data_IF_574229274794
#
_entry.id   IF_574229274794
#
_cell.length_a   1.000
_cell.length_b   1.000
_cell.length_c   1.000
_cell.angle_alpha   90.00
_cell.angle_beta   90.00
_cell.angle_gamma   90.00
#
_symmetry.space_group_name_H-M   'P 1'
#
loop_
_entity.id
_entity.type
_entity.pdbx_description
1 polymer ?
#
# COMPACT_ATOMS: atom_id res chain seq x y z
N UNK A 1 12.73 -27.27 -9.56
CA UNK A 1 13.97 -26.79 -9.28
C UNK A 1 13.41 -25.64 -8.09
N UNK A 2 15.03 -25.25 -7.47
CA UNK A 2 14.39 -24.13 -6.34
C UNK A 2 15.17 -23.13 -6.84
N UNK A 3 14.48 -21.82 -6.59
CA UNK A 3 14.56 -20.37 -7.08
C UNK A 3 16.43 -20.28 -6.70
N UNK A 4 17.22 -19.50 -7.10
CA UNK A 4 18.67 -19.30 -6.39
C UNK A 4 18.35 -17.66 -6.08
N UNK A 5 19.21 -17.29 -5.21
CA UNK A 5 19.49 -15.64 -4.66
C UNK A 5 19.69 -15.08 -6.28
N UNK A 6 20.17 -14.91 -7.22
CA UNK A 6 20.37 -14.63 -8.55
C UNK A 6 18.65 -14.17 -8.83
N UNK A 7 18.31 -15.30 -8.71
CA UNK A 7 16.72 -14.87 -9.55
C UNK A 7 15.83 -14.47 -8.29
N UNK A 8 15.87 -14.60 -6.93
CA UNK A 8 15.38 -13.11 -6.20
C UNK A 8 15.71 -12.16 -6.80
N UNK A 9 17.10 -11.96 -6.92
CA UNK A 9 17.42 -10.08 -7.12
C UNK A 9 16.53 -9.55 -8.33
N UNK A 10 16.51 -10.78 -8.82
CA UNK A 10 16.03 -10.37 -10.69
C UNK A 10 14.56 -9.67 -10.36
N UNK A 11 14.02 -11.04 -9.53
CA UNK A 11 12.34 -10.49 -9.05
C UNK A 11 12.31 -9.82 -8.36
N UNK A 12 13.20 -9.07 -7.32
CA UNK A 12 12.79 -7.89 -6.51
C UNK A 12 13.14 -6.58 -7.54
N UNK A 13 13.61 -6.53 -8.69
CA UNK A 13 13.94 -5.76 -10.34
C UNK A 13 12.56 -5.58 -10.78
N UNK A 14 11.83 -6.69 -11.22
CA UNK A 14 10.77 -6.76 -11.47
C UNK A 14 10.05 -5.89 -10.45
N UNK A 15 10.05 -6.59 -9.60
CA UNK A 15 9.00 -5.92 -8.66
C UNK A 15 9.14 -3.91 -8.42
N UNK A 16 10.08 -3.94 -8.19
CA UNK A 16 10.47 -2.20 -8.33
C UNK A 16 9.94 -2.00 -9.56
N UNK A 17 9.83 -2.46 -10.68
CA UNK A 17 9.32 -1.82 -12.64
C UNK A 17 7.59 -2.15 -11.91
N UNK A 18 7.21 -3.03 -11.63
CA UNK A 18 5.93 -2.94 -11.03
C UNK A 18 5.18 -2.08 -10.55
N UNK A 19 6.05 -1.45 -9.23
CA UNK A 19 5.91 -0.50 -8.32
C UNK A 19 5.94 0.75 -9.01
N UNK A 20 6.66 1.12 -9.91
CA UNK A 20 7.24 2.32 -10.62
C UNK A 20 6.28 2.63 -11.51
N UNK A 21 5.62 1.42 -12.67
CA UNK A 21 5.55 1.98 -14.01
C UNK A 21 3.98 2.42 -13.82
N UNK A 22 2.90 2.05 -12.93
CA UNK A 22 2.00 2.69 -12.98
C UNK A 22 1.92 3.87 -12.57
N UNK A 23 2.87 4.58 -11.87
CA UNK A 23 3.50 5.71 -11.37
C UNK A 23 3.74 6.38 -12.68
N UNK A 24 4.74 6.22 -13.60
CA UNK A 24 4.74 6.58 -14.65
C UNK A 24 3.49 6.76 -15.54
N UNK A 25 2.83 5.61 -15.59
CA UNK A 25 1.32 5.50 -16.25
C UNK A 25 0.29 6.94 -15.94
N UNK A 26 0.36 6.88 -14.22
CA UNK A 26 -0.59 7.79 -13.62
C UNK A 26 -0.15 9.14 -14.45
N UNK A 27 1.32 9.73 -14.31
CA UNK A 27 1.95 11.04 -14.48
C UNK A 27 1.83 11.09 -16.21
N UNK A 28 1.83 9.74 -16.82
CA UNK A 28 1.35 10.23 -18.67
C UNK A 28 -0.02 10.55 -18.69
N UNK A 29 -0.96 9.82 -18.10
CA UNK A 29 -2.04 9.63 -18.15
C UNK A 29 -2.97 11.39 -17.44
N UNK A 30 -2.34 11.78 -16.59
CA UNK A 30 -2.27 13.23 -15.99
C UNK A 30 -2.17 14.48 -17.43
N UNK A 31 -1.05 14.30 -17.94
CA UNK A 31 -0.71 15.36 -18.93
C UNK A 31 -1.08 15.10 -20.13
N UNK A 32 -1.96 13.99 -20.61
CA UNK A 32 -1.97 13.82 -21.89
C UNK A 32 -3.57 13.14 -21.98
N UNK A 33 -4.65 14.14 -20.80
CA UNK A 33 -5.99 13.40 -20.67
C UNK A 33 -6.14 12.82 -20.86
N UNK A 34 -5.59 11.11 -20.33
CA UNK A 34 -5.65 9.86 -20.11
C UNK A 34 -6.78 9.63 -19.23
N UNK A 35 -7.17 10.57 -17.92
CA UNK A 35 -8.00 10.37 -17.53
C UNK A 35 -9.42 10.61 -17.67
N UNK A 36 -11.09 10.07 -16.85
CA UNK A 36 -11.99 10.32 -16.84
C UNK A 36 -12.72 11.92 -16.81
N UNK A 37 -14.08 11.94 -16.74
CA UNK A 37 -14.91 12.74 -16.04
C UNK A 37 -14.13 13.61 -14.67
N UNK A 38 -14.01 12.67 -13.88
CA UNK A 38 -13.41 13.11 -12.95
C UNK A 38 -12.16 13.13 -12.43
N UNK A 39 -10.85 13.72 -12.91
CA UNK A 39 -9.35 13.58 -13.01
C UNK A 39 -9.03 13.36 -11.33
N UNK A 40 -10.15 13.87 -10.56
CA UNK A 40 -9.34 14.07 -8.69
C UNK A 40 -9.54 12.06 -8.41
N UNK A 41 -11.02 11.87 -8.78
CA UNK A 41 -11.68 10.61 -8.23
C UNK A 41 -10.86 9.57 -8.69
N UNK A 42 -10.45 9.86 -10.12
CA UNK A 42 -9.71 8.78 -10.71
C UNK A 42 -8.63 7.96 -10.41
N UNK A 43 -7.36 9.60 -9.79
CA UNK A 43 -6.16 9.54 -9.33
C UNK A 43 -6.36 8.63 -7.87
N UNK A 44 -7.83 9.05 -7.18
CA UNK A 44 -7.82 8.79 -5.87
C UNK A 44 -7.91 7.24 -5.55
N UNK A 45 -8.88 6.28 -6.81
CA UNK A 45 -9.04 5.44 -7.20
C UNK A 45 -8.26 4.60 -7.73
N UNK A 46 -7.16 5.52 -8.82
CA UNK A 46 -6.23 4.01 -9.22
C UNK A 46 -4.83 4.14 -7.86
N UNK A 47 -4.74 4.86 -6.98
CA UNK A 47 -3.27 4.99 -5.94
C UNK A 47 -4.28 4.08 -5.23
N UNK A 48 -5.46 3.95 -4.52
CA UNK A 48 -5.97 3.40 -3.52
C UNK A 48 -6.12 1.78 -4.36
N UNK A 49 -6.53 1.59 -5.58
CA UNK A 49 -6.32 -0.04 -5.50
C UNK A 49 -5.03 -0.65 -5.93
N UNK A 50 -3.84 0.34 -6.40
CA UNK A 50 -2.53 -0.16 -6.63
C UNK A 50 -1.82 -0.29 -5.27
N UNK A 51 -2.29 0.57 -4.12
CA UNK A 51 -2.00 0.14 -2.98
C UNK A 51 -2.51 -1.36 -2.29
N UNK A 52 -3.85 -1.49 -2.85
CA UNK A 52 -4.49 -2.63 -2.23
C UNK A 52 -3.78 -3.66 -3.02
N UNK A 53 -3.57 -3.89 -4.17
CA UNK A 53 -2.74 -5.02 -5.22
C UNK A 53 -1.39 -5.21 -4.64
N UNK A 54 -0.91 -4.37 -3.91
CA UNK A 54 0.56 -4.54 -3.16
C UNK A 54 -0.08 -5.10 -1.98
N UNK A 55 -0.39 -5.17 -1.18
CA UNK A 55 -1.16 -5.57 0.04
C UNK A 55 -1.50 -6.74 0.19
N UNK A 56 -2.54 -7.25 -1.37
CA UNK A 56 -2.57 -8.55 -1.32
C UNK A 56 -1.82 -9.66 -1.63
N UNK A 57 -0.23 -8.91 -2.74
CA UNK A 57 0.86 -9.66 -3.27
C UNK A 57 1.49 -9.98 -1.84
N UNK A 58 1.92 -8.59 -1.07
CA UNK A 58 2.65 -9.09 0.06
C UNK A 58 1.73 -10.38 0.56
N UNK A 59 0.71 -10.31 1.16
CA UNK A 59 0.31 -11.11 1.90
C UNK A 59 -0.07 -12.78 1.28
N UNK A 60 0.36 -12.97 0.23
CA UNK A 60 -0.06 -14.18 -0.87
C UNK A 60 1.40 -14.41 -0.78
N UNK A 61 2.42 -13.92 -0.97
CA UNK A 61 4.06 -14.36 -0.76
C UNK A 61 4.18 -15.49 0.35
N UNK A 62 3.73 -15.35 1.75
CA UNK A 62 4.14 -16.72 2.37
C UNK A 62 3.12 -18.00 2.32
N UNK A 63 1.99 -17.85 1.77
CA UNK A 63 1.37 -19.13 0.60
C UNK A 63 1.98 -19.67 -0.02
N UNK A 64 2.25 -19.08 -1.55
CA UNK A 64 2.93 -19.15 -2.41
C UNK A 64 4.27 -19.93 -2.22
N UNK A 65 5.16 -19.21 -1.07
CA UNK A 65 6.59 -19.74 -1.09
C UNK A 65 6.22 -21.27 -0.04
N UNK A 66 5.29 -21.06 0.63
CA UNK A 66 4.94 -22.49 0.78
C UNK A 66 4.49 -23.73 -0.21
N UNK A 67 3.88 -23.80 -0.81
CA UNK A 67 3.22 -23.73 -1.82
C UNK A 67 3.99 -24.65 -2.62
N UNK A 68 4.63 -23.86 -3.46
CA UNK A 68 5.21 -23.31 -4.45
C UNK A 68 6.82 -24.30 -4.06
N UNK A 69 6.99 -24.66 -2.62
CA UNK A 69 8.43 -24.98 -1.71
C UNK A 69 10.03 -23.91 -2.43
N UNK A 70 9.03 -22.46 -2.02
CA UNK A 70 10.20 -21.43 -2.79
C UNK A 70 10.67 -20.84 -1.54
N UNK A 71 11.23 -21.14 -0.34
CA UNK A 71 11.34 -20.11 0.71
C UNK A 71 12.18 -19.00 0.25
N UNK A 72 12.83 -18.51 -0.56
CA UNK A 72 13.56 -17.55 -0.76
C UNK A 72 12.77 -16.41 -1.22
N UNK A 73 11.38 -17.01 -1.65
CA UNK A 73 10.25 -15.82 -2.01
C UNK A 73 9.75 -14.96 -0.69
N UNK A 74 9.98 -15.31 0.20
CA UNK A 74 9.57 -14.62 1.72
C UNK A 74 10.37 -13.44 1.41
N UNK A 75 11.57 -13.29 1.05
CA UNK A 75 12.50 -12.15 0.78
C UNK A 75 12.23 -10.96 0.28
N UNK A 76 10.83 -11.26 -0.75
CA UNK A 76 10.43 -10.18 -1.46
C UNK A 76 8.73 -9.44 -0.71
N UNK A 77 8.78 -10.13 -0.26
CA UNK A 77 7.69 -9.80 0.99
C UNK A 77 7.79 -8.43 1.93
N UNK A 78 8.72 -7.83 2.57
CA UNK A 78 9.06 -6.71 2.83
C UNK A 78 9.34 -5.73 1.54
N UNK A 79 9.59 -5.91 0.17
CA UNK A 79 9.46 -5.07 -0.91
C UNK A 79 8.36 -4.35 -0.84
N UNK A 80 7.12 -5.40 -1.33
CA UNK A 80 5.78 -5.40 -1.29
C UNK A 80 5.23 -4.33 -0.54
N UNK A 81 5.28 -5.12 0.71
CA UNK A 81 4.77 -3.97 1.94
C UNK A 81 5.45 -2.40 1.81
N UNK A 82 6.65 -2.28 1.36
CA UNK A 82 7.10 -1.01 1.92
C UNK A 82 6.57 -0.34 0.35
N UNK A 83 5.96 -0.82 -1.01
CA UNK A 83 5.81 -0.46 -1.84
C UNK A 83 3.95 0.22 -2.24
N UNK A 84 3.21 -1.32 -0.68
CA UNK A 84 2.06 -0.80 -0.30
C UNK A 84 1.53 0.44 0.33
N UNK A 85 2.89 0.54 1.00
CA UNK A 85 3.22 1.61 1.90
C UNK A 85 3.20 3.06 1.06
N UNK A 86 4.10 3.15 0.11
CA UNK A 86 4.19 4.22 -0.68
C UNK A 86 3.04 4.53 -1.40
N UNK A 87 2.09 3.76 -1.73
CA UNK A 87 1.21 4.07 -2.75
C UNK A 87 -0.34 4.36 -1.71
N UNK A 88 -0.03 3.41 -0.60
CA UNK A 88 -1.34 4.30 0.35
C UNK A 88 -0.83 5.26 0.86
N UNK A 89 0.15 6.30 0.84
CA UNK A 89 0.72 7.70 1.25
C UNK A 89 0.23 8.47 0.25
N UNK A 90 0.81 8.15 -1.32
CA UNK A 90 0.37 8.82 -2.50
C UNK A 90 -1.19 9.05 -2.63
N UNK A 91 -2.34 7.94 -2.31
CA UNK A 91 -3.46 7.90 -2.19
C UNK A 91 -4.10 9.33 -0.79
N UNK A 92 -3.27 9.04 0.18
CA UNK A 92 -3.60 10.29 1.03
C UNK A 92 -3.23 11.20 0.85
N UNK A 93 -2.11 11.30 0.26
CA UNK A 93 -1.65 12.77 -0.63
C UNK A 93 -2.38 12.92 -1.33
N UNK A 94 -3.17 12.42 -2.39
CA UNK A 94 -3.66 12.73 -3.15
C UNK A 94 -5.40 13.23 -2.56
N UNK A 95 -5.99 12.48 -2.04
CA UNK A 95 -7.09 13.47 -1.40
C UNK A 95 -6.58 14.33 -0.50
N UNK A 96 -5.28 14.42 0.23
CA UNK A 96 -5.24 15.80 0.90
C UNK A 96 -5.08 17.16 0.16
N UNK A 97 -4.35 16.99 -1.19
CA UNK A 97 -4.10 18.21 -1.90
C UNK A 97 -4.83 18.38 -3.16
N UNK A 98 -5.96 17.46 -3.29
CA UNK A 98 -6.57 17.34 -4.66
C UNK A 98 -8.23 17.20 -4.23
N UNK A 99 -8.26 16.68 -3.42
CA UNK A 99 -9.88 16.74 -2.59
C UNK A 99 -10.54 18.03 -2.01
N UNK A 100 -9.36 18.04 -0.88
CA UNK A 100 -9.84 19.13 0.20
C UNK A 100 -9.16 20.34 -0.16
N UNK A 101 -7.69 20.36 -1.02
CA UNK A 101 -6.95 21.22 -1.57
C UNK A 101 -5.85 21.87 0.23
N UNK A 102 -5.28 22.76 -0.47
CA UNK A 102 -3.80 23.07 0.46
C UNK A 102 -4.29 23.94 1.41
N UNK A 103 -5.29 24.93 1.30
CA UNK A 103 -5.84 25.87 1.66
C UNK A 103 -6.66 25.44 3.39
N UNK A 104 -7.16 23.43 2.90
CA UNK A 104 -8.27 23.33 3.74
C UNK A 104 -7.69 22.08 4.47
N UNK A 105 -6.37 21.82 4.39
CA UNK A 105 -6.30 20.99 5.26
C UNK A 105 -6.35 20.46 6.73
N UNK A 106 -6.46 21.97 7.15
CA UNK A 106 -7.21 21.81 8.86
C UNK A 106 -8.38 21.37 8.87
N UNK A 107 -8.99 20.92 7.76
CA UNK A 107 -10.63 20.12 7.40
C UNK A 107 -10.11 18.68 7.46
N UNK A 108 -9.25 18.24 7.21
CA UNK A 108 -8.96 16.73 7.63
C UNK A 108 -9.24 16.33 8.65
N UNK A 109 -8.98 16.55 9.79
CA UNK A 109 -9.65 16.25 11.09
C UNK A 109 -10.87 15.84 11.23
N UNK A 110 -11.83 17.11 10.39
CA UNK A 110 -13.20 16.79 10.53
C UNK A 110 -13.71 16.23 9.65
N UNK A 111 -13.26 16.02 8.50
CA UNK A 111 -13.17 14.89 7.63
C UNK A 111 -13.16 13.41 8.14
N UNK A 112 -12.09 12.99 8.91
CA UNK A 112 -11.98 12.12 9.44
C UNK A 112 -13.11 11.47 10.19
N UNK A 113 -13.38 12.31 11.08
CA UNK A 113 -14.51 11.90 11.96
C UNK A 113 -16.15 12.02 11.61
N UNK A 114 -16.35 12.77 10.49
CA UNK A 114 -17.65 12.90 10.21
C UNK A 114 -18.03 11.76 8.87
N UNK A 115 -17.10 10.61 8.25
CA UNK A 115 -17.09 10.54 7.48
C UNK A 115 -16.33 8.70 7.92
N UNK A 116 -16.85 7.79 8.12
CA UNK A 116 -16.45 6.72 8.89
C UNK A 116 -15.13 5.98 8.18
N UNK A 117 -15.24 5.63 6.95
CA UNK A 117 -14.80 5.17 5.47
C UNK A 117 -13.41 6.09 5.91
N UNK A 118 -13.20 7.41 5.94
CA UNK A 118 -12.00 8.02 5.69
C UNK A 118 -11.42 7.17 6.76
N UNK A 119 -12.14 6.85 8.19
CA UNK A 119 -11.29 7.03 9.03
C UNK A 119 -10.49 5.41 9.00
N UNK A 120 -11.72 4.46 8.37
CA UNK A 120 -10.85 3.14 8.76
C UNK A 120 -9.75 3.19 7.49
N UNK A 121 -9.87 4.65 6.31
CA UNK A 121 -8.15 4.29 5.85
C UNK A 121 -7.29 5.10 5.87
N UNK A 122 -7.65 6.04 7.05
CA UNK A 122 -6.42 6.47 7.84
C UNK A 122 -6.14 5.46 9.17
N UNK A 123 -6.68 5.06 9.77
CA UNK A 123 -6.27 3.85 10.93
C UNK A 123 -5.44 2.54 9.67
N UNK A 124 -6.02 2.33 8.62
CA UNK A 124 -5.32 1.26 8.16
C UNK A 124 -4.01 1.60 7.20
N UNK A 125 -3.73 3.39 7.66
CA UNK A 125 -2.66 3.75 6.83
C UNK A 125 -1.56 4.09 8.17
N UNK A 126 -2.20 4.48 9.26
CA UNK A 126 -0.80 4.33 10.76
C UNK A 126 -0.66 3.32 10.87
N UNK A 127 -1.39 2.27 10.71
CA UNK A 127 -0.95 0.66 10.63
C UNK A 127 0.60 0.43 9.96
N UNK A 128 0.42 0.43 8.62
CA UNK A 128 1.15 0.95 7.46
C UNK A 128 2.66 1.21 7.46
N UNK A 129 2.04 2.60 8.34
CA UNK A 129 3.32 3.58 8.79
C UNK A 129 4.22 3.22 9.55
N UNK A 130 3.29 2.20 10.69
CA UNK A 130 4.18 1.45 11.79
C UNK A 130 5.04 0.15 11.31
N UNK A 131 4.37 -0.29 10.48
CA UNK A 131 5.24 -1.39 9.90
C UNK A 131 6.30 -0.73 8.87
N UNK A 132 6.08 -0.28 7.86
CA UNK A 132 7.50 0.11 6.78
C UNK A 132 8.20 0.91 7.62
N UNK A 133 8.12 1.68 9.12
CA UNK A 133 9.54 2.42 9.96
C UNK A 133 10.03 1.02 10.64
N UNK A 134 9.18 0.19 11.11
CA UNK A 134 9.60 -0.92 11.93
C UNK A 134 10.30 -2.37 10.77
N UNK A 135 10.37 -2.14 9.22
CA UNK A 135 10.72 -3.05 8.67
C UNK A 135 12.04 -3.52 8.56
N UNK A 136 12.67 -2.48 9.02
CA UNK A 136 14.43 -3.14 9.06
C UNK A 136 14.90 -3.93 9.94
N UNK A 137 16.17 -4.56 9.37
CA UNK A 137 16.45 -5.67 10.26
C UNK A 137 17.19 -4.95 11.48
N UNK A 138 17.68 -4.01 11.85
CA UNK A 138 17.56 -3.36 13.30
C UNK A 138 16.91 -2.58 14.19
N UNK A 139 15.80 -2.83 13.51
CA UNK A 139 14.15 -2.38 14.12
C UNK A 139 13.60 -3.81 14.25
N UNK A 140 13.78 -4.87 13.76
CA UNK A 140 13.51 -6.59 14.18
C UNK A 140 14.13 -6.89 15.46
N UNK A 141 15.50 -6.55 15.04
CA UNK A 141 16.42 -7.17 16.34
C UNK A 141 15.81 -6.59 17.68
N UNK A 142 15.40 -4.91 17.85
CA UNK A 142 15.30 -4.03 18.50
C UNK A 142 14.20 -4.44 19.64
N UNK A 143 12.85 -4.65 18.36
CA UNK A 143 11.52 -4.91 19.43
C UNK A 143 11.50 -6.84 19.37
N UNK A 144 12.42 -7.59 18.76
CA UNK A 144 12.44 -8.91 19.06
C UNK A 144 11.07 -9.58 19.43
N UNK A 145 10.27 -10.10 20.43
CA UNK A 145 9.08 -11.00 19.97
C UNK A 145 8.26 -10.05 19.63
N UNK A 146 7.96 -8.79 19.90
CA UNK A 146 7.43 -7.83 20.09
C UNK A 146 6.50 -7.32 18.47
N UNK A 147 8.03 -7.63 17.67
CA UNK A 147 7.88 -7.46 16.42
C UNK A 147 7.12 -8.37 15.54
N UNK A 148 6.91 -9.08 15.40
CA UNK A 148 6.02 -10.22 15.58
C UNK A 148 4.66 -9.63 15.30
N UNK A 149 4.18 -9.31 16.57
CA UNK A 149 2.91 -8.97 17.27
C UNK A 149 2.21 -7.34 16.20
N UNK A 150 3.37 -6.68 16.27
CA UNK A 150 3.15 -5.85 15.70
C UNK A 150 2.60 -5.92 14.26
N UNK A 151 3.71 -6.57 13.24
CA UNK A 151 3.41 -7.07 12.44
C UNK A 151 2.42 -8.11 11.66
N UNK A 152 1.50 -8.35 12.94
CA UNK A 152 0.31 -9.11 12.44
C UNK A 152 -0.90 -8.24 12.35
N UNK A 153 -0.73 -7.08 12.91
CA UNK A 153 -1.77 -5.99 12.50
C UNK A 153 -1.92 -6.12 10.55
N UNK A 154 -0.77 -5.76 9.82
CA UNK A 154 -1.02 -6.26 8.45
C UNK A 154 -2.52 -7.35 8.11
N UNK A 155 -3.16 -7.99 8.51
CA UNK A 155 -4.12 -8.51 8.71
C UNK A 155 -5.62 -7.73 8.97
N UNK A 156 -5.37 -7.28 9.91
CA UNK A 156 -6.22 -5.96 10.21
C UNK A 156 -6.49 -5.15 9.09
N UNK A 157 -5.25 -4.47 8.55
CA UNK A 157 -5.55 -3.59 7.48
C UNK A 157 -5.67 -4.50 5.74
N UNK A 158 -5.47 -5.82 6.26
CA UNK A 158 -6.12 -6.13 5.04
C UNK A 158 -8.17 -6.79 5.03
N UNK A 159 -8.14 -6.26 5.98
CA UNK A 159 -9.72 -6.09 6.78
C UNK A 159 -10.18 -5.20 6.35
N UNK A 160 -9.68 -3.74 7.00
CA UNK A 160 -9.90 -2.22 6.55
C UNK A 160 -10.00 -1.68 5.79
N UNK A 161 -8.75 -2.18 4.47
CA UNK A 161 -8.42 -1.36 3.22
C UNK A 161 -9.57 -2.19 2.20
N UNK A 162 -9.89 -3.14 2.09
CA UNK A 162 -11.49 -3.79 1.30
C UNK A 162 -12.19 -2.78 1.89
N UNK A 163 -13.12 -2.97 2.82
CA UNK A 163 -13.98 -2.25 3.35
C UNK A 163 -14.33 -0.78 3.06
N UNK A 164 -13.22 0.15 3.15
CA UNK A 164 -12.88 1.09 3.16
C UNK A 164 -12.91 1.84 1.45
N UNK A 165 -12.23 0.68 0.75
CA UNK A 165 -12.55 0.67 -0.93
C UNK A 165 -14.00 0.78 -0.94
N UNK A 166 -14.65 -0.55 -0.51
CA UNK A 166 -16.25 -0.53 -1.11
C UNK A 166 -16.97 0.49 -0.46
N UNK A 167 -16.93 1.03 0.64
CA UNK A 167 -17.44 2.26 1.13
C UNK A 167 -17.37 3.53 0.48
N UNK A 168 -15.87 3.85 -0.12
CA UNK A 168 -15.91 5.17 -0.81
C UNK A 168 -16.43 4.95 -2.63
N UNK A 169 -16.90 3.63 -2.73
CA UNK A 169 -17.05 3.80 -4.21
C UNK A 169 -18.86 3.57 -4.08
N UNK A 170 -19.33 3.11 -2.82
CA UNK A 170 -20.88 3.63 -3.04
C UNK A 170 -21.07 5.07 -2.79
N UNK A 171 -20.11 6.12 -2.55
CA UNK A 171 -20.76 7.31 -2.08
C UNK A 171 -20.29 7.76 -3.11
#
# INVERSE_FOLDING_TARGET
MRLTAKQVTWLKVCLHLAGLLPFLWLVWAINHGGLGADPVKDIQHFTGRTALKFLLAALLITPLARYAKQPLLIRTRRLLGLWCFAWATLHLTSYALLELGVNNLALLGKELITRPYLTLGIISWVILLALAFTSTQSMQRKLGKHWQQLHNFVYLVAILAPIHYLWSVKI
#
